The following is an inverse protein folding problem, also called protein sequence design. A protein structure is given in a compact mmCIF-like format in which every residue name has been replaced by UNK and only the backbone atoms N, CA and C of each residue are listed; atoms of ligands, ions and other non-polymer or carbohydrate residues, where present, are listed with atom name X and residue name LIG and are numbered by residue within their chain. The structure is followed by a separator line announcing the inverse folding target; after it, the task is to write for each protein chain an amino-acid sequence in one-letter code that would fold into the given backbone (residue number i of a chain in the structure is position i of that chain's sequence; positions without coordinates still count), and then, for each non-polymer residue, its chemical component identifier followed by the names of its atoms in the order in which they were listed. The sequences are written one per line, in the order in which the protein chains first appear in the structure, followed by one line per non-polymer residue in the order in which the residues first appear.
data_IF_886634610580
#
_entry.id   IF_886634610580
#
_cell.length_a   1.000
_cell.length_b   1.000
_cell.length_c   1.000
_cell.angle_alpha   90.00
_cell.angle_beta   90.00
_cell.angle_gamma   90.00
#
_symmetry.space_group_name_H-M   'P 1'
#
loop_
_entity.id
_entity.type
_entity.pdbx_description
1 polymer ?
#
# COMPACT_ATOMS: atom_id res chain seq x y z
N UNK A 1 0.78 -14.33 42.58
CA UNK A 1 -0.42 -13.58 41.84
C UNK A 1 0.94 -12.69 40.97
N UNK A 2 2.05 -11.97 41.34
CA UNK A 2 2.58 -11.13 40.96
C UNK A 2 3.76 -12.06 39.67
N UNK A 3 3.61 -13.45 39.56
CA UNK A 3 4.11 -13.91 39.14
C UNK A 3 3.65 -13.97 37.83
N UNK A 4 2.14 -14.42 37.34
CA UNK A 4 1.41 -13.72 36.52
C UNK A 4 0.85 -12.53 36.01
N UNK A 5 1.33 -11.62 36.49
CA UNK A 5 1.40 -10.34 36.41
C UNK A 5 2.77 -10.12 35.50
N UNK A 6 3.80 -10.40 35.79
CA UNK A 6 4.83 -10.39 35.10
C UNK A 6 5.09 -11.41 33.59
N UNK A 7 4.64 -12.01 33.75
CA UNK A 7 3.88 -13.13 32.62
C UNK A 7 3.16 -12.50 31.45
N UNK A 8 2.03 -11.73 31.60
CA UNK A 8 1.25 -10.92 31.08
C UNK A 8 1.88 -9.43 30.66
N UNK A 9 2.60 -8.99 31.52
CA UNK A 9 3.62 -7.90 30.91
C UNK A 9 4.39 -8.20 30.24
N UNK A 10 5.38 -9.28 30.26
CA UNK A 10 6.32 -9.89 29.36
C UNK A 10 5.51 -9.85 27.85
N UNK A 11 4.49 -11.10 28.10
CA UNK A 11 3.76 -11.29 26.89
C UNK A 11 3.03 -9.84 25.87
N UNK A 12 2.38 -9.28 26.81
CA UNK A 12 1.44 -7.85 26.72
C UNK A 12 2.51 -7.01 25.25
N UNK A 13 4.16 -6.74 25.50
CA UNK A 13 5.07 -6.39 25.27
C UNK A 13 5.72 -6.92 24.13
N UNK A 14 5.62 -7.85 23.97
CA UNK A 14 6.08 -9.24 22.95
C UNK A 14 5.09 -8.94 21.57
N UNK A 15 3.93 -8.36 21.86
CA UNK A 15 2.72 -8.69 20.52
C UNK A 15 3.01 -6.97 20.03
N UNK A 16 3.46 -6.67 20.56
CA UNK A 16 3.01 -5.04 19.84
C UNK A 16 3.95 -4.71 18.57
N UNK A 17 4.98 -5.72 18.44
CA UNK A 17 5.85 -5.53 17.40
C UNK A 17 5.87 -6.05 16.17
N UNK A 18 4.71 -6.82 15.98
CA UNK A 18 4.48 -7.76 15.33
C UNK A 18 3.25 -7.18 14.25
N UNK A 19 2.47 -6.14 14.39
CA UNK A 19 1.31 -5.97 13.20
C UNK A 19 1.51 -5.84 12.09
N UNK A 20 1.15 -6.72 11.25
CA UNK A 20 1.83 -6.49 9.72
C UNK A 20 1.40 -5.00 9.35
N UNK A 21 2.16 -4.20 8.83
CA UNK A 21 1.61 -2.90 7.84
C UNK A 21 0.94 -3.64 6.99
N UNK A 22 -0.79 -2.56 7.39
CA UNK A 22 -1.67 -2.71 6.41
C UNK A 22 -2.39 -1.53 5.63
N UNK A 23 -2.10 -1.21 4.28
CA UNK A 23 -2.93 -0.12 3.81
C UNK A 23 -4.03 -0.01 3.04
N UNK A 24 -4.58 0.78 3.46
CA UNK A 24 -6.19 0.95 2.70
C UNK A 24 -6.02 1.80 1.37
N UNK A 25 -6.04 0.83 0.23
CA UNK A 25 -6.39 1.39 -1.44
C UNK A 25 -8.00 1.84 -1.13
N UNK A 26 -7.60 3.03 -2.72
CA UNK A 26 -8.62 3.39 -2.91
C UNK A 26 -9.66 2.27 -3.92
N UNK A 27 -9.44 1.39 -4.60
CA UNK A 27 -9.75 0.25 -4.63
C UNK A 27 -11.08 -1.03 -3.29
N UNK A 28 -10.43 -0.67 -2.32
CA UNK A 28 -10.89 -1.28 -1.36
C UNK A 28 -10.66 -2.49 -1.18
N UNK A 29 -9.12 -2.61 -1.67
CA UNK A 29 -8.64 -4.22 -1.17
C UNK A 29 -7.09 -4.07 -0.80
N UNK A 30 -7.42 -4.49 0.92
CA UNK A 30 -6.24 -4.12 1.41
C UNK A 30 -4.83 -4.43 0.98
N UNK A 31 -4.08 -3.80 1.11
CA UNK A 31 -2.55 -3.85 0.69
C UNK A 31 -1.48 -4.39 2.53
N UNK A 32 -1.20 -5.74 2.09
CA UNK A 32 -0.58 -5.94 3.31
C UNK A 32 1.01 -6.20 2.85
N UNK A 33 1.88 -5.42 3.92
CA UNK A 33 2.95 -4.74 3.49
C UNK A 33 3.96 -6.44 3.73
N UNK A 34 5.06 -6.95 3.05
CA UNK A 34 5.62 -8.17 3.30
C UNK A 34 7.41 -7.92 2.94
N UNK A 35 7.66 -8.04 4.11
CA UNK A 35 9.10 -7.91 3.93
C UNK A 35 10.00 -8.86 2.77
N UNK A 36 9.58 -10.02 2.62
CA UNK A 36 10.61 -11.25 2.01
C UNK A 36 10.05 -10.74 0.55
N UNK A 37 9.03 -10.23 0.36
CA UNK A 37 8.26 -10.52 -1.47
C UNK A 37 9.12 -8.67 -1.99
N UNK A 38 9.91 -9.22 -3.00
CA UNK A 38 10.27 -7.58 -3.87
C UNK A 38 9.30 -6.70 -4.20
N UNK A 39 8.61 -5.49 -3.53
CA UNK A 39 7.66 -4.41 -4.18
C UNK A 39 8.20 -3.40 -4.64
N UNK A 40 7.72 -3.27 -5.82
CA UNK A 40 7.81 -1.97 -6.90
C UNK A 40 7.04 -0.95 -6.41
N UNK A 41 7.87 0.31 -5.89
CA UNK A 41 7.08 1.69 -5.40
C UNK A 41 6.70 2.14 -6.42
N UNK A 42 5.68 2.61 -6.90
CA UNK A 42 5.40 4.00 -8.02
C UNK A 42 4.76 5.23 -6.82
N UNK A 43 5.67 5.82 -6.81
CA UNK A 43 4.73 7.78 -6.73
C UNK A 43 4.63 8.19 -8.05
N UNK A 44 3.34 8.74 -7.85
CA UNK A 44 3.01 9.42 -9.09
C UNK A 44 1.78 10.45 -8.68
N UNK A 45 1.25 11.10 -9.68
CA UNK A 45 0.27 12.41 -9.70
C UNK A 45 -0.21 12.35 -10.60
N UNK A 46 -1.78 12.91 -11.01
CA UNK A 46 -2.47 13.15 -12.55
C UNK A 46 -1.46 14.05 -13.75
N UNK A 47 -0.78 15.10 -12.79
CA UNK A 47 0.26 15.14 -13.78
C UNK A 47 1.49 15.70 -13.71
N UNK A 48 2.05 14.42 -13.22
CA UNK A 48 3.19 13.62 -13.60
C UNK A 48 3.25 12.51 -14.88
N UNK A 49 3.24 13.23 -15.95
CA UNK A 49 3.03 12.73 -17.44
C UNK A 49 4.20 11.30 -17.41
N UNK A 50 5.06 11.62 -17.29
CA UNK A 50 6.42 10.21 -17.42
C UNK A 50 6.01 9.22 -16.42
N UNK A 51 5.37 9.70 -14.96
CA UNK A 51 4.87 8.49 -14.33
C UNK A 51 3.97 7.91 -14.94
N UNK A 52 2.28 8.49 -15.59
CA UNK A 52 1.43 7.62 -16.57
C UNK A 52 2.28 6.83 -17.37
N UNK A 53 3.36 7.60 -18.29
CA UNK A 53 3.56 6.60 -19.02
C UNK A 53 4.34 5.17 -18.63
N UNK A 54 4.59 5.14 -17.78
CA UNK A 54 5.11 3.89 -17.12
C UNK A 54 4.14 2.93 -16.56
N UNK A 55 2.61 3.21 -16.46
CA UNK A 55 1.76 2.63 -15.44
C UNK A 55 1.61 1.08 -16.91
N UNK A 56 1.41 1.13 -18.13
CA UNK A 56 1.21 -0.11 -18.69
C UNK A 56 2.42 -1.28 -18.16
N UNK A 57 3.58 -0.32 -18.10
CA UNK A 57 4.60 -1.70 -17.98
C UNK A 57 4.08 -1.81 -16.41
N UNK A 58 4.43 -1.43 -15.59
CA UNK A 58 4.07 -1.67 -13.85
C UNK A 58 2.56 -2.39 -14.28
N UNK A 59 1.81 -2.56 -15.31
CA UNK A 59 0.57 -3.22 -15.33
C UNK A 59 1.13 -4.65 -15.71
N UNK A 60 2.34 -5.23 -16.46
CA UNK A 60 2.48 -5.76 -16.88
C UNK A 60 3.63 -6.71 -16.00
N UNK A 61 4.70 -6.25 -15.05
CA UNK A 61 5.01 -6.45 -13.97
C UNK A 61 4.22 -6.96 -12.61
N UNK A 62 3.17 -6.19 -12.85
CA UNK A 62 1.94 -7.03 -11.32
C UNK A 62 1.26 -8.17 -12.26
N UNK A 63 1.03 -8.14 -13.28
CA UNK A 63 0.57 -9.61 -14.07
C UNK A 63 1.44 -10.42 -13.86
N UNK A 64 2.29 -10.48 -14.02
CA UNK A 64 3.57 -11.50 -14.52
C UNK A 64 3.89 -12.11 -12.60
N UNK A 65 3.16 -11.53 -11.88
CA UNK A 65 3.40 -11.89 -10.14
C UNK A 65 4.85 -12.50 -9.74
N UNK A 66 5.89 -11.81 -10.55
CA UNK A 66 7.30 -11.78 -10.28
C UNK A 66 7.07 -10.98 -8.83
N UNK A 67 6.59 -9.96 -9.04
CA UNK A 67 6.71 -8.52 -8.82
C UNK A 67 5.64 -8.45 -7.23
N UNK A 68 5.50 -7.36 -6.67
CA UNK A 68 4.32 -6.50 -6.08
C UNK A 68 4.73 -5.25 -6.64
N UNK A 69 3.42 -4.63 -7.07
CA UNK A 69 3.71 -3.65 -7.07
C UNK A 69 2.59 -2.37 -6.34
N UNK A 70 2.92 -1.49 -6.18
CA UNK A 70 1.92 -0.06 -5.35
C UNK A 70 2.25 0.94 -5.58
N UNK A 71 0.96 1.14 -5.99
CA UNK A 71 0.80 2.96 -6.64
C UNK A 71 0.58 3.95 -5.20
N UNK A 72 1.80 4.84 -5.51
CA UNK A 72 1.37 5.99 -4.39
C UNK A 72 0.76 7.51 -5.06
N UNK A 73 -0.10 7.80 -4.85
CA UNK A 73 -0.65 8.90 -5.20
C UNK A 73 -0.17 10.23 -4.61
N UNK A 74 0.85 11.24 -5.22
CA UNK A 74 1.26 12.22 -4.39
C UNK A 74 0.47 13.38 -4.33
N UNK A 75 -0.67 13.23 -4.73
CA UNK A 75 -1.58 14.22 -5.12
C UNK A 75 -2.85 14.30 -4.29
N UNK A 76 -3.31 15.47 -3.25
CA UNK A 76 -4.27 15.57 -2.29
C UNK A 76 -5.44 15.04 -3.25
N UNK A 77 -5.75 14.00 -3.70
CA UNK A 77 -6.90 13.73 -4.01
C UNK A 77 -7.61 12.85 -3.04
N UNK A 78 -8.86 12.81 -2.52
CA UNK A 78 -9.52 12.34 -2.42
C UNK A 78 -10.31 10.89 -2.94
N UNK A 79 -10.65 9.87 -2.04
CA UNK A 79 -10.83 8.29 -2.97
C UNK A 79 -11.50 8.37 -4.23
N UNK A 80 -12.70 9.63 -4.03
CA UNK A 80 -13.11 9.44 -5.28
C UNK A 80 -13.00 10.22 -6.42
N UNK A 81 -11.81 11.18 -6.48
CA UNK A 81 -11.15 11.78 -7.72
C UNK A 81 -10.19 10.58 -8.39
N UNK A 82 -9.15 10.05 -6.88
CA UNK A 82 -7.96 9.20 -6.78
C UNK A 82 -8.78 7.99 -8.08
N UNK A 83 -9.96 7.49 -7.48
CA UNK A 83 -10.24 6.49 -7.72
C UNK A 83 -10.78 6.50 -9.59
N UNK A 84 -10.96 8.05 -9.58
CA UNK A 84 -11.35 8.43 -11.31
C UNK A 84 -10.01 8.22 -11.83
N UNK A 85 -8.57 8.94 -11.35
CA UNK A 85 -7.28 8.39 -12.23
C UNK A 85 -7.05 7.17 -12.50
N UNK A 86 -7.64 6.29 -11.18
CA UNK A 86 -7.10 5.11 -11.28
C UNK A 86 -7.82 4.12 -12.71
N UNK A 87 -9.04 4.65 -12.49
CA UNK A 87 -9.83 4.07 -14.13
C UNK A 87 -9.37 4.59 -15.22
N UNK A 88 -8.83 6.07 -15.41
CA UNK A 88 -8.93 6.45 -16.73
C UNK A 88 -7.22 6.15 -17.14
N UNK A 89 -6.55 5.97 -16.14
CA UNK A 89 -5.18 5.57 -16.22
C UNK A 89 -4.92 3.92 -16.35
N UNK A 90 -6.05 3.25 -16.48
CA UNK A 90 -6.29 1.31 -16.63
C UNK A 90 -5.22 1.25 -15.24
N UNK A 91 -5.09 1.93 -14.26
CA UNK A 91 -4.27 1.06 -12.86
C UNK A 91 -4.81 0.17 -12.68
N UNK A 92 -3.87 -1.41 -12.83
CA UNK A 92 -4.35 -2.58 -12.44
C UNK A 92 -3.55 -2.73 -11.00
N UNK A 93 -2.81 -2.13 -10.66
CA UNK A 93 -1.85 -2.65 -9.29
C UNK A 93 -3.23 -1.83 -7.88
N UNK A 94 -2.61 -2.43 -6.63
CA UNK A 94 -2.83 -1.41 -5.17
C UNK A 94 -2.68 0.03 -5.80
N UNK A 95 -3.20 1.41 -4.95
CA UNK A 95 -3.56 2.50 -5.05
C UNK A 95 -3.72 2.73 -3.90
N UNK A 96 -2.96 3.75 -2.69
CA UNK A 96 -2.84 4.30 -1.36
C UNK A 96 -2.81 6.19 -1.63
N UNK A 97 -2.84 6.76 -1.11
CA UNK A 97 -2.69 8.00 -0.71
C UNK A 97 -1.41 8.51 0.20
N UNK A 98 -0.81 9.29 -0.32
CA UNK A 98 0.64 9.31 0.63
C UNK A 98 0.32 10.14 2.03
N UNK A 99 -0.54 10.58 2.21
CA UNK A 99 -1.01 11.02 3.64
C UNK A 99 -1.56 9.58 4.48
N UNK A 100 -1.27 9.26 5.87
CA UNK A 100 -2.02 8.80 6.46
C UNK A 100 -2.97 8.75 6.96
N UNK A 101 -4.18 8.34 6.58
CA UNK A 101 -5.59 8.13 6.80
C UNK A 101 -5.17 8.06 8.59
N UNK A 102 -5.27 9.03 9.45
CA UNK A 102 -5.45 8.74 10.82
C UNK A 102 -6.62 8.43 11.55
#
# INVERSE_FOLDING_TARGET
MVLVGLLALAGGIALRSLQPLTLNTVQGQPFSWQSEQWTVVNFFAEWCQPCLREIPELNHVYNDQQFRVLGVSFDELDNEALSGVVARQNIRFPVVISEAVA
#
